data_IF_859126179432
#
_entry.id   IF_859126179432
#
_cell.length_a   1.000
_cell.length_b   1.000
_cell.length_c   1.000
_cell.angle_alpha   90.00
_cell.angle_beta   90.00
_cell.angle_gamma   90.00
#
_symmetry.space_group_name_H-M   'P 1'
#
loop_
_entity.id
_entity.type
_entity.pdbx_description
1 polymer ?
#
# COMPACT_ATOMS: atom_id res chain seq x y z
N UNK A 1 44.76 6.19 11.08
CA UNK A 1 44.41 7.34 10.90
C UNK A 1 43.07 7.25 10.30
N UNK A 2 43.25 6.06 9.37
CA UNK A 2 42.06 5.73 8.29
C UNK A 2 40.19 6.01 8.94
N UNK A 3 40.25 5.10 10.48
CA UNK A 3 39.07 5.09 11.00
C UNK A 3 38.46 6.32 11.11
N UNK A 4 39.09 7.01 11.13
CA UNK A 4 38.17 8.98 12.23
C UNK A 4 37.80 9.56 10.43
N UNK A 5 38.15 8.91 9.28
CA UNK A 5 37.95 9.58 8.39
C UNK A 5 36.41 8.99 7.57
N UNK A 6 35.76 7.57 8.11
CA UNK A 6 35.06 6.63 8.09
C UNK A 6 33.95 6.98 9.03
N UNK A 7 34.26 7.32 9.82
CA UNK A 7 33.45 8.21 11.26
C UNK A 7 32.96 9.43 10.76
N UNK A 8 33.65 10.36 9.95
CA UNK A 8 33.34 11.43 10.06
C UNK A 8 32.39 11.88 8.79
N UNK A 9 32.34 10.84 7.68
CA UNK A 9 31.88 10.70 6.70
C UNK A 9 30.16 10.23 7.04
N UNK A 10 29.80 9.48 7.99
CA UNK A 10 28.65 9.03 8.69
C UNK A 10 28.20 9.75 9.42
N UNK A 11 29.40 10.32 10.48
CA UNK A 11 28.39 11.52 10.98
C UNK A 11 28.02 12.65 10.29
N UNK A 12 28.77 13.05 8.66
CA UNK A 12 28.21 14.14 8.01
C UNK A 12 27.00 13.74 7.01
N UNK A 13 26.93 12.71 6.97
CA UNK A 13 25.62 11.53 6.31
C UNK A 13 24.80 11.68 6.93
N UNK A 14 24.94 11.57 8.25
CA UNK A 14 23.81 11.76 9.10
C UNK A 14 23.32 12.44 9.22
N UNK A 15 24.09 14.01 9.53
CA UNK A 15 23.41 14.97 9.48
C UNK A 15 23.19 15.88 8.55
N UNK A 16 23.59 15.75 7.17
CA UNK A 16 23.13 15.84 5.95
C UNK A 16 21.60 15.20 5.82
N UNK A 17 21.37 13.92 6.49
CA UNK A 17 20.16 13.22 6.86
C UNK A 17 18.74 13.77 7.57
N UNK A 18 19.53 14.26 8.82
CA UNK A 18 18.71 14.83 9.89
C UNK A 18 18.52 16.08 9.50
N UNK A 19 19.07 17.24 8.23
CA UNK A 19 18.46 18.31 7.98
C UNK A 19 17.77 18.03 6.60
N UNK A 20 17.57 16.70 6.02
CA UNK A 20 16.94 16.57 4.93
C UNK A 20 15.24 15.86 5.76
N UNK A 21 15.20 15.51 7.12
CA UNK A 21 14.09 15.50 7.80
C UNK A 21 13.40 16.48 8.06
N UNK A 22 14.42 17.68 8.59
CA UNK A 22 13.36 18.78 9.03
C UNK A 22 12.91 19.75 8.57
N UNK A 23 13.03 19.01 6.60
CA UNK A 23 12.27 19.69 5.92
C UNK A 23 11.35 18.54 4.97
N UNK A 24 11.22 17.57 5.74
CA UNK A 24 10.31 16.58 5.23
C UNK A 24 8.82 16.48 6.10
N UNK A 25 8.12 15.85 4.96
CA UNK A 25 6.62 15.85 5.98
C UNK A 25 6.70 14.86 6.66
N UNK A 26 7.20 13.59 6.45
CA UNK A 26 7.57 12.53 7.39
C UNK A 26 7.35 12.58 8.49
N UNK A 27 6.61 12.08 9.57
CA UNK A 27 6.26 11.92 10.66
C UNK A 27 5.37 13.20 10.94
N UNK A 28 5.11 13.55 10.31
CA UNK A 28 4.18 15.08 10.22
C UNK A 28 2.82 14.98 10.15
N UNK A 29 1.68 15.70 10.99
CA UNK A 29 0.69 15.55 11.60
C UNK A 29 -0.49 16.29 10.31
N UNK A 30 -1.19 15.05 9.64
CA UNK A 30 -2.07 15.81 9.03
C UNK A 30 -2.80 17.28 9.38
N UNK A 31 -3.86 17.73 8.36
CA UNK A 31 -4.58 19.04 9.14
C UNK A 31 -6.43 18.25 9.09
N UNK A 32 -6.83 18.19 10.83
CA UNK A 32 -7.88 17.26 10.99
C UNK A 32 -8.91 17.51 9.27
N UNK A 33 -9.14 17.98 8.64
CA UNK A 33 -9.90 18.15 7.59
C UNK A 33 -9.83 16.95 6.78
N UNK A 34 -8.74 16.37 6.67
CA UNK A 34 -8.17 15.42 5.54
C UNK A 34 -8.21 14.30 6.39
N UNK A 35 -8.30 14.11 7.88
CA UNK A 35 -8.70 13.30 8.24
C UNK A 35 -10.17 12.51 8.48
N UNK A 36 -11.13 13.35 7.86
CA UNK A 36 -12.24 12.79 7.54
C UNK A 36 -12.66 12.03 6.27
N UNK A 37 -12.45 10.66 6.03
CA UNK A 37 -12.59 10.19 4.73
C UNK A 37 -14.30 10.90 4.18
N UNK A 38 -14.19 10.77 2.66
CA UNK A 38 -15.40 11.04 1.94
C UNK A 38 -16.53 10.10 2.29
N UNK A 39 -17.73 10.57 2.50
CA UNK A 39 -18.87 10.31 3.03
C UNK A 39 -19.30 8.91 2.54
N UNK A 40 -19.87 7.98 3.23
CA UNK A 40 -20.17 6.43 2.39
C UNK A 40 -21.64 6.58 1.28
N UNK A 41 -21.24 7.40 0.19
CA UNK A 41 -21.80 6.64 -0.92
C UNK A 41 -22.55 5.23 -0.66
N UNK A 42 -23.92 4.94 -0.98
CA UNK A 42 -23.89 3.70 -0.89
C UNK A 42 -23.38 2.64 -2.47
N UNK A 43 -22.01 2.34 -2.17
CA UNK A 43 -21.21 1.77 -3.26
C UNK A 43 -21.67 0.75 -3.23
N UNK A 44 -22.12 -0.24 -4.73
CA UNK A 44 -22.39 -1.64 -5.10
C UNK A 44 -20.88 -2.05 -5.39
N UNK A 45 -19.76 -2.35 -4.54
CA UNK A 45 -18.93 -2.71 -5.23
C UNK A 45 -18.68 -4.05 -5.85
N UNK A 46 -19.47 -4.80 -5.93
CA UNK A 46 -19.45 -6.12 -6.60
C UNK A 46 -19.25 -6.22 -7.43
N UNK A 47 -18.04 -7.30 -7.31
CA UNK A 47 -17.25 -7.69 -8.62
C UNK A 47 -17.63 -8.54 -9.80
N UNK A 48 -18.32 -7.77 -11.05
CA UNK A 48 -19.44 -8.26 -11.96
C UNK A 48 -18.47 -9.17 -13.36
N UNK A 49 -17.02 -8.73 -13.52
CA UNK A 49 -15.70 -9.20 -14.59
C UNK A 49 -14.90 -9.57 -14.27
N UNK A 50 -14.32 -10.85 -13.72
CA UNK A 50 -12.92 -11.61 -14.07
C UNK A 50 -12.13 -11.86 -15.18
N UNK A 51 -11.63 -10.87 -15.70
CA UNK A 51 -10.56 -11.45 -16.81
C UNK A 51 -9.08 -11.38 -16.47
N UNK A 52 -8.58 -12.85 -16.58
CA UNK A 52 -7.17 -13.04 -16.77
C UNK A 52 -6.24 -12.75 -18.04
N UNK A 53 -5.38 -11.84 -17.47
CA UNK A 53 -3.91 -11.88 -18.58
C UNK A 53 -2.44 -12.87 -18.52
N UNK A 54 -1.70 -12.62 -19.51
CA UNK A 54 -0.71 -12.98 -19.14
C UNK A 54 0.09 -12.91 -18.09
N UNK A 55 -0.09 -11.38 -17.40
CA UNK A 55 1.09 -11.28 -16.12
C UNK A 55 -0.26 -10.69 -15.09
N UNK A 56 -1.21 -10.26 -15.21
CA UNK A 56 -2.33 -9.62 -14.33
C UNK A 56 -3.57 -10.81 -14.43
N UNK A 57 -4.34 -10.37 -13.21
CA UNK A 57 -5.62 -10.63 -12.99
C UNK A 57 -6.59 -9.46 -12.64
N UNK A 58 -7.52 -9.05 -13.83
CA UNK A 58 -8.64 -7.85 -13.79
C UNK A 58 -9.55 -8.66 -13.20
N UNK A 59 -10.18 -7.59 -11.95
CA UNK A 59 -11.58 -7.89 -11.13
C UNK A 59 -12.18 -6.22 -11.23
N UNK A 60 -13.34 -6.25 -12.42
CA UNK A 60 -14.19 -5.31 -12.75
C UNK A 60 -15.73 -5.23 -12.02
N UNK A 61 -15.73 -4.06 -10.97
CA UNK A 61 -17.20 -3.49 -10.90
C UNK A 61 -17.55 -2.10 -11.41
N UNK A 62 -18.43 -1.64 -10.68
CA UNK A 62 -19.55 -0.60 -10.82
C UNK A 62 -18.47 0.87 -10.88
N UNK A 63 -17.52 0.67 -10.12
CA UNK A 63 -16.39 1.96 -9.63
C UNK A 63 -15.06 2.02 -10.54
N UNK A 64 -14.94 0.77 -10.95
CA UNK A 64 -13.44 0.45 -11.93
C UNK A 64 -12.95 -0.86 -11.47
N UNK A 65 -11.76 -0.87 -11.92
CA UNK A 65 -10.68 -2.04 -12.49
C UNK A 65 -9.88 -2.53 -11.53
N UNK A 66 -10.01 -3.62 -10.59
CA UNK A 66 -9.23 -3.59 -9.54
C UNK A 66 -7.90 -5.09 -10.42
N UNK A 67 -7.09 -4.22 -10.31
CA UNK A 67 -5.23 -5.53 -11.26
C UNK A 67 -4.82 -5.71 -10.15
N UNK A 68 -4.43 -6.62 -9.86
CA UNK A 68 -3.59 -8.03 -9.26
C UNK A 68 -2.28 -8.19 -10.15
N UNK A 69 -0.92 -7.77 -10.15
CA UNK A 69 0.08 -8.04 -10.66
C UNK A 69 1.11 -8.87 -9.55
N UNK A 70 1.27 -10.13 -10.01
CA UNK A 70 2.09 -10.37 -9.47
C UNK A 70 3.70 -9.93 -9.73
N UNK A 71 4.31 -9.81 -8.91
CA UNK A 71 6.25 -9.34 -9.57
C UNK A 71 6.96 -9.91 -9.57
N UNK A 72 6.73 -10.47 -7.75
CA UNK A 72 8.28 -11.88 -7.56
C UNK A 72 7.09 -12.39 -6.60
N UNK A 73 8.10 -13.76 -6.26
CA UNK A 73 7.33 -14.88 -5.24
C UNK A 73 6.89 -14.15 -4.22
N UNK A 74 7.29 -13.15 -3.81
CA UNK A 74 6.70 -12.60 -2.56
C UNK A 74 5.84 -11.18 -2.41
N UNK A 75 6.09 -10.71 -3.42
CA UNK A 75 5.37 -9.65 -3.61
C UNK A 75 4.53 -9.45 -5.03
N UNK A 76 3.24 -8.82 -5.00
CA UNK A 76 1.89 -8.16 -6.02
C UNK A 76 1.87 -6.84 -5.65
N UNK A 77 1.72 -6.60 -7.10
CA UNK A 77 0.93 -5.02 -7.39
C UNK A 77 -0.63 -5.26 -7.00
N UNK A 78 -0.98 -4.15 -6.64
CA UNK A 78 -2.57 -4.08 -6.48
C UNK A 78 -2.83 -2.41 -6.97
N UNK A 79 -3.51 -2.04 -8.07
CA UNK A 79 -3.75 -0.80 -8.81
C UNK A 79 -5.65 -1.27 -8.93
N UNK A 80 -6.02 0.14 -8.30
CA UNK A 80 -7.60 0.00 -8.60
C UNK A 80 -7.83 1.87 -9.30
N UNK A 81 -8.03 1.57 -10.57
CA UNK A 81 -8.63 3.12 -11.31
C UNK A 81 -10.14 2.71 -11.93
N UNK A 82 -10.79 3.94 -11.77
CA UNK A 82 -11.87 4.00 -12.31
C UNK A 82 -12.46 3.46 -13.98
N UNK A 83 -10.97 3.35 -14.42
CA UNK A 83 -11.05 2.93 -15.56
C UNK A 83 -9.33 1.96 -15.69
N UNK A 84 -9.45 0.50 -16.67
CA UNK A 84 -8.35 -0.09 -16.62
C UNK A 84 -7.11 1.05 -17.23
N UNK A 85 -5.71 0.99 -16.12
CA UNK A 85 -4.97 2.15 -16.23
C UNK A 85 -4.05 1.62 -17.65
N UNK A 86 -4.10 2.23 -18.77
CA UNK A 86 -3.03 2.41 -19.85
C UNK A 86 -1.67 2.01 -19.17
N UNK A 87 -1.14 2.72 -17.76
CA UNK A 87 -0.31 3.08 -17.45
C UNK A 87 0.03 2.63 -16.52
N UNK A 88 0.86 1.60 -15.81
CA UNK A 88 1.33 2.01 -14.29
C UNK A 88 2.61 2.68 -14.05
N UNK A 89 2.59 3.66 -13.31
CA UNK A 89 4.21 3.75 -12.22
C UNK A 89 5.23 2.72 -12.81
N UNK A 90 6.35 2.95 -12.70
CA UNK A 90 7.43 2.28 -12.60
C UNK A 90 7.26 1.63 -11.34
N UNK A 91 8.07 -0.04 -10.85
CA UNK A 91 8.51 -0.52 -9.71
C UNK A 91 9.29 0.06 -9.00
N UNK A 92 8.94 0.35 -7.80
CA UNK A 92 10.10 0.73 -6.94
C UNK A 92 11.51 0.20 -7.14
N UNK A 93 12.81 0.66 -7.25
CA UNK A 93 14.09 -0.18 -7.74
C UNK A 93 14.56 -0.77 -6.23
N UNK A 94 14.05 -0.64 -5.25
CA UNK A 94 14.08 -1.58 -4.25
C UNK A 94 12.74 -3.05 -3.86
N UNK A 95 11.82 -3.13 -4.71
CA UNK A 95 10.97 -3.80 -5.18
C UNK A 95 12.02 -5.29 -6.30
N UNK A 96 12.30 -6.80 -5.79
CA UNK A 96 12.66 -7.51 -6.65
C UNK A 96 11.92 -7.92 -7.48
N UNK A 97 12.00 -7.66 -8.67
CA UNK A 97 11.48 -8.08 -10.28
C UNK A 97 11.71 -9.94 -10.65
N UNK A 98 10.63 -10.41 -10.70
CA UNK A 98 11.20 -11.79 -11.43
C UNK A 98 10.89 -11.36 -13.20
N UNK A 99 11.57 -12.11 -13.64
CA UNK A 99 11.35 -12.09 -15.33
C UNK A 99 10.30 -12.92 -15.69
N UNK A 100 9.39 -13.77 -14.63
CA UNK A 100 8.12 -14.57 -15.00
C UNK A 100 7.89 -14.75 -13.83
N UNK A 101 6.89 -14.81 -13.01
CA UNK A 101 6.15 -15.31 -12.15
C UNK A 101 5.65 -16.36 -12.39
N UNK A 102 5.83 -17.36 -12.06
CA UNK A 102 4.13 -19.02 -11.88
C UNK A 102 2.92 -18.34 -11.13
N UNK A 103 2.03 -18.41 -11.61
CA UNK A 103 0.57 -17.56 -11.13
C UNK A 103 -0.61 -18.46 -11.57
N UNK A 104 -1.71 -18.53 -10.59
CA UNK A 104 -2.57 -18.86 -11.16
C UNK A 104 -4.02 -18.11 -10.18
N UNK A 105 -4.80 -18.24 -11.02
CA UNK A 105 -6.35 -18.02 -10.03
C UNK A 105 -7.34 -19.09 -10.48
N UNK A 106 -8.35 -19.17 -9.47
CA UNK A 106 -9.54 -19.74 -9.56
C UNK A 106 -10.54 -18.82 -9.32
N UNK A 107 -11.34 -18.84 -9.96
CA UNK A 107 -13.13 -18.15 -9.68
C UNK A 107 -14.00 -19.41 -9.36
N UNK A 108 -14.29 -18.95 -7.90
CA UNK A 108 -15.54 -19.71 -7.88
C UNK A 108 -16.71 -18.77 -7.25
N UNK A 109 -18.20 -19.25 -7.25
CA UNK A 109 -18.71 -18.07 -7.36
C UNK A 109 -19.47 -17.15 -6.01
N UNK A 110 -18.99 -17.16 -5.36
CA UNK A 110 -18.60 -15.98 -4.29
C UNK A 110 -17.41 -15.60 -3.78
N UNK A 111 -16.24 -16.13 -4.90
CA UNK A 111 -14.65 -15.62 -4.37
C UNK A 111 -13.61 -15.98 -5.73
N UNK A 112 -12.92 -15.20 -6.07
CA UNK A 112 -11.72 -15.37 -6.78
C UNK A 112 -10.15 -15.41 -5.57
N UNK A 113 -9.64 -16.28 -6.31
CA UNK A 113 -8.65 -16.94 -5.69
C UNK A 113 -7.11 -16.81 -6.64
N UNK A 114 -6.18 -16.25 -5.90
CA UNK A 114 -4.98 -15.67 -6.78
C UNK A 114 -3.55 -16.70 -5.87
N UNK A 115 -2.81 -17.38 -6.50
CA UNK A 115 -1.72 -18.06 -6.03
C UNK A 115 -0.52 -17.83 -6.60
N UNK A 116 0.29 -17.72 -5.94
CA UNK A 116 1.52 -17.42 -6.63
C UNK A 116 2.85 -17.28 -5.61
N UNK A 117 4.01 -17.83 -5.55
CA UNK A 117 5.13 -18.11 -4.21
C UNK A 117 4.57 -18.56 -3.05
N UNK A 118 4.83 -17.50 -2.37
CA UNK A 118 5.11 -17.46 -1.29
C UNK A 118 3.07 -16.58 -0.45
N UNK A 119 2.58 -16.32 -1.63
CA UNK A 119 1.29 -15.75 -1.13
C UNK A 119 0.23 -15.92 -1.83
N UNK A 120 -0.87 -16.56 -1.24
CA UNK A 120 -2.63 -16.37 -1.56
C UNK A 120 -3.35 -15.32 -1.12
N UNK A 121 -3.97 -14.45 -2.62
CA UNK A 121 -4.84 -13.63 -2.38
C UNK A 121 -6.59 -14.37 -2.46
N UNK A 122 -7.19 -13.86 -1.58
CA UNK A 122 -8.78 -14.00 -1.35
C UNK A 122 -9.31 -12.54 -1.91
N UNK A 123 -10.38 -12.63 -2.92
CA UNK A 123 -11.52 -11.46 -3.01
C UNK A 123 -12.61 -11.88 -3.37
N UNK A 124 -13.37 -11.28 -2.47
CA UNK A 124 -14.94 -11.51 -1.75
C UNK A 124 -15.53 -10.50 -3.35
N UNK A 125 -16.50 -11.67 -3.75
CA UNK A 125 -16.93 -11.03 -5.13
C UNK A 125 -18.20 -9.85 -4.82
N UNK A 126 -18.86 -9.99 -3.78
CA UNK A 126 -19.74 -9.21 -3.03
C UNK A 126 -19.02 -7.56 -3.00
N UNK A 127 -17.81 -7.83 -2.35
CA UNK A 127 -17.11 -6.37 -1.54
C UNK A 127 -15.88 -5.89 -2.68
N UNK A 128 -15.74 -6.88 -3.44
CA UNK A 128 -14.88 -7.03 -4.32
C UNK A 128 -13.38 -6.40 -3.25
N UNK A 129 -13.45 -6.44 -1.78
CA UNK A 129 -11.85 -6.06 -0.70
C UNK A 129 -11.54 -7.80 -0.89
N UNK A 130 -9.96 -7.40 -0.91
CA UNK A 130 -8.70 -8.25 -1.13
C UNK A 130 -8.46 -9.05 0.69
N UNK A 131 -8.12 -10.18 1.01
CA UNK A 131 -7.41 -10.75 1.65
C UNK A 131 -6.09 -11.24 1.60
N UNK A 132 -4.96 -11.18 2.20
CA UNK A 132 -3.60 -11.25 1.33
C UNK A 132 -3.36 -12.45 2.76
N UNK A 133 -3.03 -13.78 2.21
CA UNK A 133 -2.50 -15.02 3.10
C UNK A 133 -1.34 -15.37 2.67
N UNK A 134 -0.66 -15.70 3.51
CA UNK A 134 0.56 -16.91 3.26
C UNK A 134 0.44 -18.13 2.41
N UNK A 135 1.35 -18.89 1.61
CA UNK A 135 1.27 -20.07 0.94
C UNK A 135 0.73 -21.09 2.26
N UNK A 136 0.82 -20.92 3.10
CA UNK A 136 0.48 -21.81 4.38
C UNK A 136 -1.07 -21.37 4.43
N UNK A 137 -1.74 -20.46 3.76
CA UNK A 137 -3.34 -20.29 4.32
C UNK A 137 -3.73 -19.59 5.87
N UNK A 138 -2.33 -19.10 6.19
CA UNK A 138 -2.36 -17.83 7.26
C UNK A 138 -2.25 -16.84 7.25
N UNK A 139 -3.51 -15.89 7.41
CA UNK A 139 -3.69 -14.45 7.17
C UNK A 139 -3.34 -13.43 7.40
N UNK A 140 -3.00 -12.57 6.51
CA UNK A 140 -1.58 -11.64 6.88
C UNK A 140 -2.55 -10.07 7.23
N UNK A 141 -3.58 -9.95 6.38
CA UNK A 141 -4.48 -8.91 5.91
C UNK A 141 -5.11 -8.63 5.44
N UNK A 142 -6.28 -8.20 5.67
CA UNK A 142 -7.58 -7.93 4.84
C UNK A 142 -7.85 -6.22 4.54
N UNK A 143 -8.11 -6.06 3.39
CA UNK A 143 -8.69 -4.87 3.18
C UNK A 143 -10.04 -4.62 3.80
N UNK A 144 -10.92 -3.82 4.29
CA UNK A 144 -12.33 -3.43 5.20
C UNK A 144 -13.33 -3.85 3.67
N UNK A 145 -14.52 -4.82 4.60
CA UNK A 145 -14.95 -5.60 3.50
C UNK A 145 -16.59 -4.56 3.57
N UNK A 146 -16.66 -3.31 3.98
CA UNK A 146 -17.42 -2.32 4.10
C UNK A 146 -17.35 -1.46 2.82
N UNK A 147 -15.82 -1.04 2.91
CA UNK A 147 -15.35 -0.49 2.04
C UNK A 147 -13.61 -0.14 1.82
N UNK A 148 -13.44 -0.58 1.09
CA UNK A 148 -11.77 -1.53 0.50
C UNK A 148 -11.65 0.02 0.38
N UNK A 149 -12.27 0.69 -0.60
CA UNK A 149 -11.08 1.44 -1.46
C UNK A 149 -11.84 2.38 -1.73
N UNK A 150 -11.62 3.71 -1.90
CA UNK A 150 -12.28 4.64 -2.21
C UNK A 150 -11.16 5.86 -3.33
N UNK A 151 -11.45 6.45 -4.22
CA UNK A 151 -11.20 7.48 -5.23
C UNK A 151 -12.02 8.37 -5.15
N UNK A 152 -11.62 10.02 -5.40
CA UNK A 152 -11.88 11.00 -5.50
C UNK A 152 -11.81 12.01 -6.28
N UNK A 153 -12.07 12.54 -6.99
CA UNK A 153 -11.73 14.00 -8.16
C UNK A 153 -11.66 15.42 -7.42
N UNK A 154 -12.72 15.63 -6.58
CA UNK A 154 -13.18 16.90 -6.02
C UNK A 154 -12.97 17.06 -4.46
N UNK A 155 -11.96 18.12 -4.38
CA UNK A 155 -11.49 19.05 -4.42
C UNK A 155 -10.19 19.06 -5.14
N UNK A 156 -9.55 18.12 -4.98
CA UNK A 156 -8.03 17.86 -5.35
C UNK A 156 -8.29 16.27 -5.19
N UNK A 157 -7.54 15.63 -6.57
CA UNK A 157 -7.59 13.73 -6.51
C UNK A 157 -7.15 13.43 -5.13
N UNK A 158 -7.48 12.45 -4.81
CA UNK A 158 -7.38 11.86 -3.73
C UNK A 158 -7.74 9.99 -3.67
N UNK A 159 -7.26 9.64 -2.95
CA UNK A 159 -7.60 7.56 -3.05
C UNK A 159 -7.34 7.62 -1.42
N UNK A 160 -8.09 6.46 -0.94
CA UNK A 160 -8.40 5.74 0.34
C UNK A 160 -8.26 4.39 0.01
N UNK A 161 -7.50 3.38 0.63
CA UNK A 161 -7.21 1.99 0.65
C UNK A 161 -7.54 2.03 2.11
N UNK A 162 -8.92 1.06 2.71
CA UNK A 162 -9.14 0.97 4.01
C UNK A 162 -8.85 -0.68 4.11
N UNK A 163 -8.16 -0.49 5.72
CA UNK A 163 -7.65 -1.66 6.14
C UNK A 163 -8.38 -2.54 7.44
N UNK A 164 -8.43 -3.71 7.25
CA UNK A 164 -8.57 -4.10 8.76
C UNK A 164 -7.57 -4.88 9.51
N UNK A 165 -6.79 -3.71 10.48
CA UNK A 165 -5.87 -4.15 10.76
C UNK A 165 -6.10 -4.19 11.94
N UNK A 166 -5.63 -4.93 12.40
CA UNK A 166 -6.19 -5.85 14.44
C UNK A 166 -5.56 -4.75 15.21
N UNK A 167 -6.31 -4.58 16.91
CA UNK A 167 -5.62 -3.53 17.47
C UNK A 167 -4.92 -4.27 18.14
N UNK A 168 -4.45 -5.73 17.98
CA UNK A 168 -3.28 -6.56 18.38
C UNK A 168 -2.01 -6.24 17.48
N UNK A 169 -2.08 -5.58 16.18
CA UNK A 169 -0.95 -5.38 14.81
C UNK A 169 -0.39 -4.59 15.41
N UNK A 170 1.01 -4.31 15.10
CA UNK A 170 1.99 -3.15 15.84
C UNK A 170 2.66 -2.94 13.87
N UNK A 171 2.63 -1.34 13.51
CA UNK A 171 2.62 -0.92 12.72
C UNK A 171 3.76 -0.20 12.73
N UNK A 172 4.15 0.16 11.78
CA UNK A 172 5.53 0.78 11.96
C UNK A 172 5.59 1.16 10.52
N UNK A 173 6.00 2.78 10.30
CA UNK A 173 6.46 3.40 9.29
C UNK A 173 7.89 3.34 8.90
N UNK A 174 8.54 3.13 8.03
CA UNK A 174 9.91 3.37 7.63
C UNK A 174 10.32 4.80 7.30
N UNK A 175 11.57 5.00 8.11
CA UNK A 175 11.80 6.58 7.97
C UNK A 175 13.09 6.80 6.99
N UNK A 176 13.74 7.98 6.70
CA UNK A 176 14.59 7.96 5.73
C UNK A 176 15.77 6.93 6.00
N UNK A 177 16.21 6.20 6.54
CA UNK A 177 17.12 5.61 7.05
C UNK A 177 16.56 4.18 7.42
N UNK A 178 16.91 2.91 6.80
CA UNK A 178 16.22 1.58 6.99
C UNK A 178 16.11 1.53 8.46
N UNK A 179 16.99 1.69 9.74
CA UNK A 179 16.69 1.45 10.58
C UNK A 179 15.98 2.61 11.42
N UNK A 180 15.14 3.28 10.96
CA UNK A 180 14.49 4.17 11.72
C UNK A 180 13.24 4.14 11.37
N UNK A 181 12.62 3.75 12.75
CA UNK A 181 11.12 3.02 12.61
C UNK A 181 9.66 4.14 13.20
N UNK A 182 8.92 4.72 12.37
CA UNK A 182 7.66 5.52 13.52
C UNK A 182 6.80 4.69 13.79
N UNK A 183 6.49 4.68 14.62
CA UNK A 183 5.14 3.72 15.35
C UNK A 183 3.66 4.53 15.01
N UNK A 184 3.50 3.65 14.19
CA UNK A 184 2.02 3.98 13.87
C UNK A 184 0.61 3.97 14.59
N UNK A 185 0.55 3.33 15.98
CA UNK A 185 -0.21 3.22 17.20
C UNK A 185 -1.30 4.10 17.43
N UNK A 186 -2.15 4.18 16.85
CA UNK A 186 -3.48 5.57 17.21
C UNK A 186 -3.06 7.18 16.70
N UNK A 187 -2.81 6.90 15.46
CA UNK A 187 -2.18 7.86 14.73
C UNK A 187 -2.67 8.25 13.44
N UNK A 188 -2.18 9.80 13.37
CA UNK A 188 -2.19 10.12 11.72
C UNK A 188 -1.07 10.86 11.21
N UNK A 189 -0.24 10.51 10.76
CA UNK A 189 0.84 10.89 10.30
C UNK A 189 1.25 10.50 8.62
N UNK A 190 1.71 11.56 8.23
CA UNK A 190 2.54 11.31 7.06
C UNK A 190 3.57 10.60 6.91
N UNK A 191 3.80 9.31 6.28
CA UNK A 191 4.92 8.47 5.92
C UNK A 191 5.61 8.42 4.71
N UNK A 192 5.57 9.02 4.05
CA UNK A 192 6.17 9.38 2.65
C UNK A 192 6.99 10.82 3.21
N UNK A 193 8.16 11.46 2.39
CA UNK A 193 8.85 11.93 2.03
C UNK A 193 8.23 13.47 1.44
N UNK A 194 7.04 13.72 0.68
CA UNK A 194 6.79 14.43 -0.27
C UNK A 194 7.07 13.71 -1.70
N UNK A 195 6.10 14.96 -2.26
CA UNK A 195 6.36 14.90 -3.69
C UNK A 195 7.54 14.71 -4.71
N UNK A 196 8.44 14.99 -4.09
CA UNK A 196 9.96 15.14 -4.99
C UNK A 196 10.97 14.01 -4.45
N UNK A 197 10.27 13.03 -3.17
CA UNK A 197 11.40 12.14 -3.07
C UNK A 197 10.93 10.52 -3.81
N UNK A 198 12.05 10.17 -4.40
CA UNK A 198 12.01 8.83 -4.99
C UNK A 198 11.66 7.31 -4.33
N UNK A 199 12.09 8.23 -2.88
CA UNK A 199 11.65 6.61 -2.01
C UNK A 199 10.12 6.22 -1.76
N UNK A 200 10.13 4.98 -1.06
CA UNK A 200 8.72 4.89 -1.59
C UNK A 200 8.26 4.60 0.04
N UNK A 201 6.93 4.93 0.33
CA UNK A 201 6.53 4.71 1.85
C UNK A 201 6.40 3.54 2.02
N UNK A 202 6.63 3.01 3.34
CA UNK A 202 6.16 1.51 3.90
C UNK A 202 6.17 1.04 5.04
N UNK A 203 5.12 0.64 5.29
CA UNK A 203 4.52 0.26 6.29
C UNK A 203 5.00 -1.14 6.50
N UNK A 204 5.24 -1.31 7.52
CA UNK A 204 6.09 -2.74 8.46
C UNK A 204 4.65 -3.39 9.51
N UNK A 205 4.24 -4.48 9.03
CA UNK A 205 3.70 -5.04 10.27
C UNK A 205 4.07 -6.11 10.84
N UNK A 206 4.18 -6.83 12.65
CA UNK A 206 4.26 -7.30 13.19
C UNK A 206 4.32 -9.00 12.59
N UNK A 207 3.43 -8.68 11.88
CA UNK A 207 2.50 -10.30 10.86
C UNK A 207 3.08 -10.84 10.16
N UNK A 208 4.56 -9.70 9.32
CA UNK A 208 5.38 -10.69 8.22
C UNK A 208 5.03 -9.83 7.01
N UNK A 209 4.21 -9.22 6.92
CA UNK A 209 4.63 -7.82 5.57
C UNK A 209 4.66 -6.54 5.43
N UNK A 210 4.57 -6.18 4.72
CA UNK A 210 4.99 -5.15 4.35
C UNK A 210 3.94 -4.22 2.77
N UNK A 211 3.49 -3.04 3.59
CA UNK A 211 3.10 -1.95 2.13
C UNK A 211 3.92 -0.95 1.19
N UNK A 212 4.27 -1.11 0.32
CA UNK A 212 4.97 -0.05 -0.16
C UNK A 212 4.08 0.72 -1.46
N UNK A 213 4.29 1.76 -0.89
CA UNK A 213 3.31 3.05 -2.10
C UNK A 213 4.58 3.44 -2.65
N UNK A 214 4.79 3.70 -4.13
CA UNK A 214 5.89 4.15 -4.71
C UNK A 214 5.80 5.98 -4.48
N UNK A 215 7.45 6.11 -4.30
CA UNK A 215 7.72 7.82 -4.22
C UNK A 215 7.05 8.33 -5.07
N UNK A 216 7.25 9.72 -4.88
CA UNK A 216 6.55 11.05 -5.67
C UNK A 216 5.35 11.51 -5.29
N UNK A 217 4.61 10.87 -4.66
CA UNK A 217 3.54 10.95 -3.58
C UNK A 217 3.39 11.25 -2.18
N UNK A 218 2.41 11.99 -1.16
CA UNK A 218 1.92 12.28 -0.65
C UNK A 218 0.93 11.41 -0.04
N UNK A 219 1.86 10.76 1.08
CA UNK A 219 1.49 9.56 1.51
C UNK A 219 0.87 9.41 2.98
N UNK A 220 0.01 9.20 3.58
CA UNK A 220 -0.28 9.17 4.95
C UNK A 220 -0.69 7.89 5.33
N UNK A 221 -0.80 7.68 6.79
CA UNK A 221 -1.67 6.55 7.21
C UNK A 221 -2.21 6.56 8.29
N UNK A 222 -3.33 6.29 8.32
CA UNK A 222 -4.26 6.61 9.71
C UNK A 222 -4.81 5.18 10.27
N UNK A 223 -4.63 5.58 11.55
CA UNK A 223 -4.74 4.34 12.28
C UNK A 223 -6.06 4.52 13.54
N UNK A 224 -6.14 6.11 13.64
CA UNK A 224 -7.45 6.15 14.49
C UNK A 224 -8.21 5.55 14.05
N UNK A 225 -8.91 4.68 15.46
CA UNK A 225 -10.39 4.22 14.87
C UNK A 225 -11.53 5.34 14.58
N UNK A 226 -11.56 6.18 15.01
CA UNK A 226 -12.50 7.20 14.83
C UNK A 226 -12.62 7.76 13.84
N UNK A 227 -11.44 7.46 12.74
CA UNK A 227 -11.64 8.04 11.36
C UNK A 227 -11.15 6.75 10.33
N UNK A 228 -11.57 5.38 11.30
CA UNK A 228 -10.92 4.10 9.78
C UNK A 228 -9.78 4.38 10.07
N UNK A 229 -9.51 3.20 9.52
CA UNK A 229 -7.92 2.66 9.29
C UNK A 229 -7.48 2.25 8.03
N UNK A 230 -7.07 3.54 7.26
CA UNK A 230 -6.25 3.38 6.03
C UNK A 230 -5.23 4.13 5.56
N UNK A 231 -4.67 3.94 4.43
CA UNK A 231 -3.58 4.41 4.01
C UNK A 231 -4.72 5.38 2.42
N UNK A 232 -4.04 6.35 2.69
CA UNK A 232 -3.93 8.11 1.91
C UNK A 232 -3.08 8.61 0.98
N UNK A 233 -3.59 8.44 -0.25
CA UNK A 233 -2.82 9.24 -1.52
C UNK A 233 -3.60 10.58 -1.73
N UNK A 234 -2.93 11.62 -1.85
CA UNK A 234 -3.09 13.20 -2.34
C UNK A 234 -2.73 12.71 -4.02
N UNK A 235 -3.37 13.78 -5.27
CA UNK A 235 -2.96 13.52 -6.30
C UNK A 235 -3.12 12.88 -7.20
N UNK A 236 -3.14 11.52 -6.69
CA UNK A 236 -3.92 10.33 -7.73
C UNK A 236 -5.46 10.06 -7.49
N UNK A 237 -5.02 9.81 -9.06
CA UNK A 237 -6.81 9.13 -9.40
C UNK A 237 -6.66 7.43 -9.48
N UNK A 238 -5.67 7.13 -9.20
CA UNK A 238 -5.59 5.61 -9.03
C UNK A 238 -4.87 5.12 -7.76
N UNK A 239 -5.22 4.34 -7.24
CA UNK A 239 -4.90 3.31 -6.05
C UNK A 239 -3.61 2.84 -6.30
N UNK A 240 -2.41 2.46 -6.03
CA UNK A 240 -1.24 1.50 -6.93
C UNK A 240 -0.12 1.64 -5.44
N UNK A 241 -0.39 0.70 -5.06
CA UNK A 241 0.14 -0.38 -4.02
C UNK A 241 1.07 -1.49 -3.95
N UNK A 242 2.39 -2.08 -3.25
CA UNK A 242 3.10 -3.26 -3.35
C UNK A 242 2.61 -4.02 -1.96
N UNK A 243 2.48 -5.01 -1.66
CA UNK A 243 1.90 -5.85 -1.13
C UNK A 243 2.92 -7.24 -0.90
N UNK A 244 3.83 -7.42 0.40
CA UNK A 244 4.66 -8.35 0.44
C UNK A 244 5.21 -8.89 1.49
N UNK A 245 5.53 -10.10 1.76
CA UNK A 245 6.03 -11.19 2.89
C UNK A 245 6.90 -10.45 3.29
N UNK A 246 7.60 -10.17 4.07
CA UNK A 246 8.85 -9.88 4.87
C UNK A 246 9.28 -10.83 5.61
N UNK A 247 9.08 -11.95 5.37
CA UNK A 247 9.69 -13.49 6.03
C UNK A 247 9.61 -14.04 4.79
#
# INVERSE_FOLDING_TARGET
VVQNSIDEKRAEKMKNTANRIEKSEFGGIPDTNSLRPLGHSRLNPEVRWVTGHRDCLELTNAFGVLRITPVSENTVRISFAGEAPDHLPDIPSEIETASRVKWNYREDKSRVEVRFGKLLLRIDKKTGGISFYTDKETLLLSESPSLPRQISSSPKNQTWTYFDWSKKEVLKARGAVDQQWLDLKTTAKYISFGAKSKRPACILSNRGYQILIPGGRRVMCCTIPMYGLYVYTEGEVQIDYFFRTAL
#
